data_IF_429140407598
#
_entry.id   IF_429140407598
#
_cell.length_a   1.000
_cell.length_b   1.000
_cell.length_c   1.000
_cell.angle_alpha   90.00
_cell.angle_beta   90.00
_cell.angle_gamma   90.00
#
_symmetry.space_group_name_H-M   'P 1'
#
loop_
_entity.id
_entity.type
_entity.pdbx_description
1 polymer ?
#
# COMPACT_ATOMS: atom_id res chain seq x y z
N UNK A 1 31.22 -10.25 -10.77
CA UNK A 1 29.69 -10.14 -11.25
C UNK A 1 28.99 -9.09 -10.10
N UNK A 2 28.63 -8.01 -10.81
CA UNK A 2 27.63 -7.20 -9.71
C UNK A 2 26.48 -7.11 -10.44
N UNK A 3 24.99 -8.52 -9.72
CA UNK A 3 24.13 -8.39 -10.13
C UNK A 3 23.41 -6.83 -9.29
N UNK A 4 23.17 -5.92 -10.43
CA UNK A 4 22.31 -4.71 -10.00
C UNK A 4 20.72 -5.26 -9.80
N UNK A 5 20.83 -5.75 -8.11
CA UNK A 5 19.36 -6.11 -7.73
C UNK A 5 18.44 -4.88 -8.07
N UNK A 6 17.56 -5.14 -8.82
CA UNK A 6 16.50 -3.45 -9.49
C UNK A 6 15.67 -3.63 -7.74
N UNK A 7 15.45 -2.82 -7.34
CA UNK A 7 14.20 -2.88 -6.26
C UNK A 7 12.69 -2.92 -7.27
N UNK A 8 11.85 -3.82 -6.69
CA UNK A 8 10.45 -4.23 -7.67
C UNK A 8 9.52 -2.67 -7.11
N UNK A 9 9.08 -2.79 -7.72
CA UNK A 9 7.82 -1.57 -7.22
C UNK A 9 6.46 -2.24 -8.30
N UNK A 10 5.24 -2.21 -7.49
CA UNK A 10 4.08 -2.46 -7.74
C UNK A 10 3.14 -1.42 -7.35
N UNK A 11 2.25 -0.99 -8.76
CA UNK A 11 1.58 -0.42 -8.46
C UNK A 11 0.02 -0.84 -8.16
N UNK A 12 -1.30 0.05 -7.79
CA UNK A 12 -2.39 -0.38 -6.88
C UNK A 12 -3.25 0.81 -6.93
N UNK A 13 -4.83 0.59 -7.20
CA UNK A 13 -5.28 1.40 -6.83
C UNK A 13 -5.90 0.59 -4.89
N UNK A 14 -6.37 2.23 -4.48
CA UNK A 14 -6.90 2.04 -3.22
C UNK A 14 -8.03 2.55 -3.22
N UNK A 15 -8.92 2.24 -2.43
CA UNK A 15 -10.41 2.82 -2.68
C UNK A 15 -11.50 3.18 -1.31
N UNK A 16 -10.86 3.37 -0.39
CA UNK A 16 -10.99 3.47 0.88
C UNK A 16 -11.87 4.08 1.62
N UNK A 17 -13.43 4.49 1.68
CA UNK A 17 -13.47 5.73 2.51
C UNK A 17 -13.38 5.69 3.86
N UNK A 18 -13.63 6.78 4.27
CA UNK A 18 -12.69 7.81 5.92
C UNK A 18 -13.65 6.47 7.01
N UNK A 19 -14.84 6.36 6.55
CA UNK A 19 -16.27 5.14 7.86
C UNK A 19 -15.47 3.83 7.54
N UNK A 20 -14.90 3.44 6.28
CA UNK A 20 -14.63 1.95 6.09
C UNK A 20 -12.92 1.90 6.74
N UNK A 21 -12.56 2.59 6.95
CA UNK A 21 -10.85 3.20 7.64
C UNK A 21 -10.67 2.70 8.88
N UNK A 22 -11.92 4.48 9.18
CA UNK A 22 -12.42 4.08 10.77
C UNK A 22 -12.87 2.84 11.58
N UNK A 23 -13.92 2.29 10.73
CA UNK A 23 -14.21 0.80 11.16
C UNK A 23 -13.37 -0.27 10.92
N UNK A 24 -12.44 -0.53 10.11
CA UNK A 24 -11.32 -1.09 10.05
C UNK A 24 -10.15 -1.25 11.00
N UNK A 25 -9.95 0.31 11.20
CA UNK A 25 -9.20 0.56 12.72
C UNK A 25 -9.76 0.52 13.81
N UNK A 26 -10.97 0.78 13.86
CA UNK A 26 -11.95 0.31 15.56
C UNK A 26 -11.45 -1.28 15.71
N UNK A 27 -11.51 -1.86 14.96
CA UNK A 27 -11.20 -3.63 15.15
C UNK A 27 -10.19 -4.44 15.07
N UNK A 28 -8.76 -3.58 15.11
CA UNK A 28 -7.37 -4.21 15.70
C UNK A 28 -6.80 -4.75 14.28
N UNK A 29 -7.56 -4.11 12.53
CA UNK A 29 -6.74 -4.38 11.69
C UNK A 29 -5.15 -3.94 11.83
N UNK A 30 -4.22 -4.33 11.69
CA UNK A 30 -3.22 -4.01 11.50
C UNK A 30 -2.55 -4.08 9.91
N UNK A 31 -2.97 -4.38 8.87
CA UNK A 31 -2.37 -4.71 7.55
C UNK A 31 -3.54 -4.58 6.47
N UNK A 32 -3.61 -3.72 6.00
CA UNK A 32 -4.35 -3.34 4.34
C UNK A 32 -4.11 -4.49 3.39
N UNK A 33 -4.75 -4.55 2.87
CA UNK A 33 -4.81 -5.42 1.75
C UNK A 33 -4.98 -4.98 0.48
N UNK A 34 -4.83 -5.19 -0.36
CA UNK A 34 -4.71 -3.98 -1.97
C UNK A 34 -4.56 -5.19 -2.75
N UNK A 35 -5.61 -4.95 -4.03
CA UNK A 35 -5.17 -5.66 -5.27
C UNK A 35 -4.82 -4.78 -6.20
N UNK A 36 -3.29 -5.61 -6.95
CA UNK A 36 -2.77 -5.08 -7.82
C UNK A 36 -3.13 -5.24 -9.55
N UNK A 37 -2.99 -4.20 -10.17
CA UNK A 37 -3.27 -4.63 -11.72
C UNK A 37 -2.87 -5.70 -12.16
N UNK A 38 -1.87 -6.24 -11.64
CA UNK A 38 -1.12 -7.35 -12.41
C UNK A 38 -1.67 -8.63 -11.41
N UNK A 39 -3.24 -8.68 -10.72
CA UNK A 39 -3.66 -9.86 -9.83
C UNK A 39 -3.05 -10.29 -8.95
N UNK A 40 -1.94 -9.62 -8.34
CA UNK A 40 -1.55 -9.72 -7.17
C UNK A 40 -2.06 -9.00 -6.34
N UNK A 41 -1.97 -9.92 -5.07
CA UNK A 41 -2.52 -9.30 -3.08
C UNK A 41 -1.16 -8.89 -2.83
N UNK A 42 -1.16 -7.72 -2.49
CA UNK A 42 -0.47 -6.61 -1.76
C UNK A 42 -0.92 -6.45 -0.38
N UNK A 43 -0.15 -7.06 0.69
CA UNK A 43 -0.63 -6.88 2.12
C UNK A 43 0.94 -5.87 2.61
N UNK A 44 0.29 -5.03 3.38
CA UNK A 44 1.27 -4.00 4.09
C UNK A 44 0.64 -3.88 5.30
N UNK A 45 1.56 -3.26 6.06
CA UNK A 45 0.81 -2.64 7.58
C UNK A 45 0.21 -1.06 7.56
N UNK A 46 -0.76 -0.96 7.64
CA UNK A 46 -2.18 0.01 7.84
C UNK A 46 -1.47 1.50 7.70
N UNK A 47 -0.62 1.18 9.15
CA UNK A 47 0.34 2.52 8.91
C UNK A 47 1.10 3.19 8.11
N UNK A 48 1.73 2.21 6.92
CA UNK A 48 2.25 3.07 5.72
C UNK A 48 1.29 3.74 4.80
N UNK A 49 -0.10 3.50 4.97
CA UNK A 49 -0.94 4.21 4.01
C UNK A 49 -1.55 5.53 4.72
N UNK A 50 -1.63 5.59 6.22
CA UNK A 50 -1.72 6.67 7.36
C UNK A 50 -1.77 7.83 6.99
N UNK A 51 0.01 8.31 6.96
CA UNK A 51 0.00 9.25 5.97
C UNK A 51 -0.80 10.16 4.92
N UNK A 52 -1.35 8.77 3.93
CA UNK A 52 -2.30 9.30 3.05
C UNK A 52 -3.97 9.62 2.89
N UNK A 53 -4.16 8.94 4.45
CA UNK A 53 -5.44 9.08 4.58
C UNK A 53 -5.84 10.69 4.91
N UNK A 54 -7.18 10.80 3.94
CA UNK A 54 -7.75 12.57 3.83
C UNK A 54 -8.75 12.20 4.75
N UNK A 55 -9.84 13.15 4.79
CA UNK A 55 -10.98 13.60 4.89
C UNK A 55 -12.07 12.55 4.49
N UNK A 56 -12.15 12.23 3.37
CA UNK A 56 -12.86 11.64 2.44
C UNK A 56 -12.19 10.26 2.61
N UNK A 57 -11.08 9.81 3.09
CA UNK A 57 -10.70 8.53 2.65
C UNK A 57 -9.26 8.49 2.11
N UNK A 58 -8.50 6.60 2.45
CA UNK A 58 -8.09 7.16 0.74
C UNK A 58 -8.35 6.44 -0.69
N UNK A 59 -8.17 7.53 -1.26
CA UNK A 59 -8.10 7.25 -2.69
C UNK A 59 -7.15 7.72 -3.80
N UNK A 60 -6.97 6.86 -4.62
CA UNK A 60 -5.98 7.09 -5.98
C UNK A 60 -5.12 6.08 -5.97
N UNK A 61 -3.97 6.02 -6.84
CA UNK A 61 -3.00 4.94 -7.32
C UNK A 61 -1.62 5.29 -6.78
N UNK A 62 -1.31 4.17 -6.36
CA UNK A 62 -0.43 3.56 -4.71
C UNK A 62 0.57 3.23 -6.24
N UNK A 63 2.19 3.54 -5.54
CA UNK A 63 3.29 3.05 -5.66
C UNK A 63 4.15 2.25 -4.51
N UNK A 64 3.95 1.02 -4.33
CA UNK A 64 4.54 0.12 -3.28
C UNK A 64 5.95 -0.25 -3.84
N UNK A 65 7.07 0.00 -3.02
CA UNK A 65 8.69 -0.84 -3.69
C UNK A 65 8.82 -1.61 -2.56
N UNK A 66 9.34 -2.60 -3.12
CA UNK A 66 9.95 -4.06 -2.20
C UNK A 66 11.74 -3.80 -2.93
N UNK A 67 12.02 -3.86 -1.91
CA UNK A 67 13.39 -4.84 -1.66
C UNK A 67 13.49 -6.12 -1.92
N UNK A 68 14.62 -6.89 -2.63
CA UNK A 68 15.38 -8.09 -2.56
C UNK A 68 14.28 -9.23 -1.68
N UNK A 69 14.61 -8.54 -0.05
CA UNK A 69 14.07 -9.67 0.89
C UNK A 69 12.28 -9.44 0.57
N UNK A 70 11.58 -8.81 -0.43
CA UNK A 70 10.34 -8.84 0.15
C UNK A 70 10.07 -7.87 1.09
N UNK A 71 10.57 -7.00 1.56
CA UNK A 71 10.60 -5.92 2.51
C UNK A 71 10.30 -4.51 1.68
N UNK A 72 8.74 -4.22 2.93
CA UNK A 72 8.36 -2.42 2.14
C UNK A 72 9.77 -1.81 2.58
N UNK A 73 9.95 -1.03 1.35
CA UNK A 73 10.74 -0.19 1.27
C UNK A 73 10.13 1.14 1.34
N UNK A 74 9.13 1.65 -0.06
CA UNK A 74 8.48 2.67 0.02
C UNK A 74 7.29 2.55 -0.44
N UNK A 75 6.28 3.51 0.13
CA UNK A 75 4.52 3.69 -0.78
C UNK A 75 4.70 5.53 -1.07
N UNK A 76 4.28 5.34 -2.32
CA UNK A 76 4.11 6.73 -2.39
C UNK A 76 2.39 6.94 -2.98
N UNK A 77 1.83 8.33 -3.17
CA UNK A 77 0.55 8.15 -4.20
C UNK A 77 1.49 8.35 -5.40
N UNK A 78 0.98 8.03 -6.65
CA UNK A 78 1.19 8.26 -7.77
C UNK A 78 0.11 9.61 -8.15
N UNK A 79 -0.96 9.48 -7.67
CA UNK A 79 -1.95 10.80 -8.32
C UNK A 79 -1.35 12.31 -7.95
#
# INVERSE_FOLDING_TARGET
MNTKNCPSSIRFRLAISAEEYLAYYQGSAQVVVAHSEDNKTIRFPASAIRQFVTHDGVFGDFEITFDENNKLIAIQSID
#
